data_IF_683057302720
#
_entry.id   IF_683057302720
#
_cell.length_a   1.000
_cell.length_b   1.000
_cell.length_c   1.000
_cell.angle_alpha   90.00
_cell.angle_beta   90.00
_cell.angle_gamma   90.00
#
_symmetry.space_group_name_H-M   'P 1'
#
loop_
_entity.id
_entity.type
_entity.pdbx_description
1 polymer ?
#
# COMPACT_ATOMS: atom_id res chain seq x y z
N UNK A 1 -26.17 -12.72 -33.78
CA UNK A 1 -24.37 -11.65 -34.06
C UNK A 1 -24.90 -10.34 -33.09
N UNK A 2 -24.08 -10.22 -31.90
CA UNK A 2 -24.27 -9.55 -30.74
C UNK A 2 -22.65 -8.41 -31.45
N UNK A 3 -22.52 -7.65 -31.56
CA UNK A 3 -21.43 -6.60 -31.83
C UNK A 3 -20.63 -6.19 -30.68
N UNK A 4 -19.10 -6.32 -30.38
CA UNK A 4 -18.48 -6.26 -29.09
C UNK A 4 -18.06 -4.53 -28.96
N UNK A 5 -18.53 -4.07 -27.71
CA UNK A 5 -18.53 -2.63 -27.67
C UNK A 5 -16.97 -2.23 -26.78
N UNK A 6 -16.43 -1.44 -27.89
CA UNK A 6 -14.88 -0.95 -27.70
C UNK A 6 -14.31 -0.29 -27.05
N UNK A 7 -14.49 -0.33 -25.43
CA UNK A 7 -13.90 0.68 -24.47
C UNK A 7 -14.16 -0.41 -23.12
N UNK A 8 -13.08 -0.44 -23.06
CA UNK A 8 -12.20 -1.46 -22.23
C UNK A 8 -11.73 -0.08 -20.08
N UNK A 9 -11.98 -0.58 -19.42
CA UNK A 9 -11.99 0.22 -18.77
C UNK A 9 -10.59 1.03 -18.47
N UNK A 10 -9.65 0.47 -18.72
CA UNK A 10 -8.05 0.77 -19.14
C UNK A 10 -7.87 1.83 -19.82
N UNK A 11 -8.80 1.99 -20.64
CA UNK A 11 -8.80 3.31 -22.22
C UNK A 11 -9.10 4.94 -21.28
N UNK A 12 -10.12 4.42 -20.36
CA UNK A 12 -10.75 5.80 -19.50
C UNK A 12 -9.65 6.16 -18.96
N UNK A 13 -9.06 5.31 -18.01
CA UNK A 13 -7.79 6.08 -17.16
C UNK A 13 -6.79 6.99 -18.25
N UNK A 14 -6.52 6.75 -19.51
CA UNK A 14 -5.69 7.04 -20.40
C UNK A 14 -6.17 8.50 -21.36
N UNK A 15 -7.44 8.80 -21.18
CA UNK A 15 -7.67 9.90 -21.50
C UNK A 15 -8.10 11.10 -21.15
N UNK A 16 -7.52 11.09 -19.47
CA UNK A 16 -8.13 12.04 -18.47
C UNK A 16 -6.57 13.01 -18.18
N UNK A 17 -5.93 13.24 -18.85
CA UNK A 17 -4.44 14.34 -18.36
C UNK A 17 -4.14 15.62 -19.74
N UNK A 18 -5.10 16.59 -19.73
CA UNK A 18 -4.75 18.03 -20.36
C UNK A 18 -5.08 18.91 -19.25
N UNK A 19 -3.97 19.53 -18.51
CA UNK A 19 -3.77 21.25 -18.12
C UNK A 19 -4.39 21.73 -17.35
N UNK A 20 -3.76 22.22 -15.51
CA UNK A 20 -3.75 23.36 -15.61
C UNK A 20 -2.55 23.91 -15.44
N UNK A 21 -1.69 25.05 -15.86
CA UNK A 21 -1.08 25.88 -15.56
C UNK A 21 -1.06 26.52 -14.35
N UNK A 22 -0.11 27.13 -13.46
CA UNK A 22 0.77 27.96 -12.82
C UNK A 22 0.12 28.76 -11.23
N UNK A 23 0.35 28.32 -10.37
CA UNK A 23 1.00 29.55 -9.31
C UNK A 23 2.19 28.84 -8.30
N UNK A 24 3.39 29.35 -8.45
CA UNK A 24 4.42 29.06 -7.83
C UNK A 24 4.28 30.10 -6.64
N UNK A 25 3.82 29.53 -5.43
CA UNK A 25 4.09 30.31 -3.96
C UNK A 25 4.97 29.63 -3.48
N UNK A 26 6.51 29.97 -3.22
CA UNK A 26 7.42 29.22 -2.47
C UNK A 26 7.10 29.46 -0.76
N UNK A 27 5.92 28.83 -0.28
CA UNK A 27 5.22 28.38 0.75
C UNK A 27 6.83 27.85 1.33
N UNK A 28 7.48 28.82 2.55
CA UNK A 28 8.65 27.97 2.83
C UNK A 28 8.14 27.15 4.00
N UNK A 29 8.12 25.62 3.33
CA UNK A 29 8.18 24.72 4.26
C UNK A 29 8.77 24.34 5.26
N UNK A 30 8.30 24.39 6.27
CA UNK A 30 8.97 24.11 7.67
C UNK A 30 9.78 23.02 7.69
N UNK A 31 10.51 22.63 7.00
CA UNK A 31 11.71 21.25 7.50
C UNK A 31 10.93 20.97 8.86
N UNK A 32 9.38 20.09 9.43
CA UNK A 32 8.98 19.97 10.76
C UNK A 32 10.91 18.58 10.58
N UNK A 33 11.73 18.94 11.37
CA UNK A 33 13.23 17.98 11.71
C UNK A 33 11.65 16.70 12.21
N UNK A 34 11.42 16.00 11.43
CA UNK A 34 10.67 14.44 12.47
C UNK A 34 11.79 13.81 12.97
N UNK A 35 11.79 14.14 14.85
CA UNK A 35 12.46 12.91 15.17
C UNK A 35 11.78 11.67 14.63
N UNK A 36 12.92 10.75 14.37
CA UNK A 36 12.93 9.32 14.05
C UNK A 36 11.54 8.84 14.92
N UNK A 37 10.47 9.04 14.87
CA UNK A 37 9.29 8.16 15.11
C UNK A 37 10.19 6.56 15.14
N UNK A 38 10.34 6.18 16.74
CA UNK A 38 10.39 4.97 16.70
C UNK A 38 9.15 4.15 16.73
N UNK A 39 8.95 3.43 15.43
CA UNK A 39 7.65 2.58 15.12
C UNK A 39 6.97 2.18 16.27
N UNK A 40 6.45 2.18 17.12
CA UNK A 40 6.33 1.74 18.63
C UNK A 40 5.72 -0.06 18.20
N UNK A 41 5.21 -0.26 17.04
CA UNK A 41 4.85 -1.90 16.53
C UNK A 41 5.70 -2.44 15.71
N UNK A 42 6.25 -3.65 15.90
CA UNK A 42 7.02 -4.28 14.70
C UNK A 42 5.84 -5.51 14.52
N UNK A 43 6.20 -6.07 12.62
CA UNK A 43 5.90 -7.25 12.59
C UNK A 43 6.16 -8.45 13.19
N UNK A 44 5.67 -9.12 14.10
CA UNK A 44 6.39 -10.29 14.63
C UNK A 44 7.09 -11.77 13.69
N UNK A 45 8.29 -12.08 13.85
CA UNK A 45 8.44 -13.19 13.16
C UNK A 45 7.71 -14.78 12.93
N UNK A 46 7.21 -15.09 11.86
CA UNK A 46 6.74 -16.34 12.17
C UNK A 46 7.63 -17.75 12.76
N UNK A 47 6.80 -17.83 13.93
CA UNK A 47 7.84 -19.17 14.73
C UNK A 47 7.68 -20.54 13.54
N UNK A 48 7.39 -20.70 12.66
CA UNK A 48 7.35 -21.39 11.77
C UNK A 48 7.25 -21.14 10.27
N UNK A 49 7.79 -22.26 9.63
CA UNK A 49 8.17 -21.90 7.72
C UNK A 49 6.58 -21.70 7.11
N UNK A 50 6.35 -20.95 6.71
CA UNK A 50 4.67 -20.79 5.13
C UNK A 50 4.11 -21.68 4.93
N UNK A 51 4.68 -22.90 5.08
CA UNK A 51 3.99 -24.09 4.69
C UNK A 51 3.65 -24.99 5.36
N UNK A 52 4.22 -24.80 7.00
CA UNK A 52 4.07 -26.12 8.39
C UNK A 52 2.73 -25.86 8.23
N UNK A 53 1.58 -25.54 8.01
CA UNK A 53 0.08 -25.32 7.94
C UNK A 53 -0.63 -26.27 6.97
N UNK A 54 0.31 -27.02 5.95
CA UNK A 54 -0.52 -27.56 5.02
C UNK A 54 -0.86 -29.03 5.77
N UNK A 55 -2.09 -29.78 5.34
CA UNK A 55 -2.46 -29.45 3.94
C UNK A 55 -3.69 -28.13 4.41
N UNK A 56 -4.02 -27.84 5.27
CA UNK A 56 -5.01 -27.16 6.13
C UNK A 56 -5.34 -25.63 5.85
N UNK A 57 -3.74 -24.99 5.64
CA UNK A 57 -3.40 -23.75 5.11
C UNK A 57 -2.35 -23.45 4.29
N UNK A 58 -2.37 -23.08 2.71
CA UNK A 58 -1.42 -23.18 1.92
C UNK A 58 -0.92 -22.35 2.00
N UNK A 59 0.98 -22.54 1.24
CA UNK A 59 1.88 -21.80 1.77
C UNK A 59 1.19 -20.12 1.23
N UNK A 60 0.55 -20.19 0.15
CA UNK A 60 0.30 -18.72 -0.72
C UNK A 60 -0.61 -17.71 0.36
N UNK A 61 -1.46 -18.74 1.07
CA UNK A 61 -2.42 -18.05 1.81
C UNK A 61 -1.29 -17.16 3.02
N UNK A 62 -0.46 -17.96 3.56
CA UNK A 62 0.33 -17.45 4.38
C UNK A 62 1.52 -16.72 4.26
N UNK A 63 2.37 -16.90 2.94
CA UNK A 63 2.72 -15.87 2.58
C UNK A 63 2.05 -14.10 2.67
N UNK A 64 0.74 -13.97 1.54
CA UNK A 64 -0.12 -12.96 1.35
C UNK A 64 -0.65 -12.31 2.92
N UNK A 65 -0.98 -13.19 3.62
CA UNK A 65 -1.23 -12.85 5.27
C UNK A 65 -0.63 -12.15 5.61
N UNK A 66 0.82 -12.88 6.37
CA UNK A 66 1.81 -11.95 7.60
C UNK A 66 2.62 -11.28 6.26
N UNK A 67 3.51 -11.53 4.96
CA UNK A 67 3.94 -10.22 4.60
C UNK A 67 2.98 -9.29 3.85
N UNK A 68 2.11 -9.63 3.15
CA UNK A 68 1.43 -7.98 2.89
C UNK A 68 0.34 -7.72 3.88
N UNK A 69 -0.52 -7.85 4.38
CA UNK A 69 -1.47 -7.89 4.83
C UNK A 69 -1.57 -7.30 6.66
N UNK A 70 -0.71 -8.39 7.21
CA UNK A 70 -0.39 -8.41 8.69
C UNK A 70 0.55 -6.69 8.71
N UNK A 71 2.01 -7.07 7.68
CA UNK A 71 2.69 -5.82 7.22
C UNK A 71 1.94 -4.42 7.26
N UNK A 72 1.16 -4.66 6.44
CA UNK A 72 0.20 -3.24 6.11
C UNK A 72 -0.12 -2.59 7.40
N UNK A 73 -1.05 -3.47 8.03
CA UNK A 73 -1.69 -2.92 8.99
C UNK A 73 -0.50 -2.54 10.48
N UNK A 74 0.37 -2.94 10.21
CA UNK A 74 1.70 -2.36 11.52
C UNK A 74 2.24 -1.14 10.67
N UNK A 75 2.24 -0.95 9.91
CA UNK A 75 2.78 -0.15 8.90
C UNK A 75 1.89 1.00 9.19
N UNK A 76 0.69 1.21 8.67
CA UNK A 76 -0.55 2.22 9.17
C UNK A 76 -0.56 2.41 10.36
N UNK A 77 -0.82 1.27 11.13
CA UNK A 77 -0.52 2.05 12.72
C UNK A 77 0.30 2.55 13.15
N UNK A 78 1.76 2.51 12.54
CA UNK A 78 2.90 3.24 12.98
C UNK A 78 2.62 4.25 12.66
N UNK A 79 1.75 4.71 11.34
CA UNK A 79 1.85 6.25 10.60
C UNK A 79 0.84 6.92 11.33
N UNK A 80 -0.74 6.19 11.94
CA UNK A 80 -1.68 7.22 12.23
C UNK A 80 -1.13 7.66 14.02
N UNK A 81 0.08 6.64 14.73
CA UNK A 81 0.63 7.43 16.10
C UNK A 81 1.56 8.03 15.77
N UNK A 82 2.32 8.35 14.39
CA UNK A 82 3.02 9.23 14.57
C UNK A 82 2.49 10.79 14.68
N UNK A 83 2.98 11.19 16.06
CA UNK A 83 2.88 12.81 16.25
C UNK A 83 3.92 13.87 16.15
#
# INVERSE_FOLDING_TARGET
>A
MLQPSLIHRRHFVKLGTLAAAATLLPTAARAATATPAVAPFALPALGYAFDALEPHIDKLTMEIHHDKHHAAYIANLNAALAT
#
